data_IF_516604576360
#
_entry.id   IF_516604576360
#
_cell.length_a   1.000
_cell.length_b   1.000
_cell.length_c   1.000
_cell.angle_alpha   90.00
_cell.angle_beta   90.00
_cell.angle_gamma   90.00
#
_symmetry.space_group_name_H-M   'P 1'
#
loop_
_entity.id
_entity.type
_entity.pdbx_description
1 polymer ?
#
# COMPACT_ATOMS: atom_id res chain seq x y z
N UNK A 1 10.59 -1.86 -7.19
CA UNK A 1 11.21 -1.46 -5.99
C UNK A 1 12.32 -1.28 -6.65
N UNK A 2 12.68 -0.14 -6.44
CA UNK A 2 14.38 0.66 -7.04
C UNK A 2 15.20 0.96 -5.65
N UNK A 3 16.21 0.83 -5.73
CA UNK A 3 17.17 1.03 -4.72
C UNK A 3 18.25 2.39 -5.12
N UNK A 4 18.75 3.08 -4.10
CA UNK A 4 19.59 4.16 -4.46
C UNK A 4 20.30 4.81 -3.20
N UNK A 5 21.48 5.59 -3.80
CA UNK A 5 22.31 5.38 -2.25
C UNK A 5 21.76 7.02 -1.71
N UNK A 6 21.86 6.82 -0.36
CA UNK A 6 21.28 7.62 0.73
C UNK A 6 22.11 9.39 0.09
N UNK A 7 23.49 9.39 -0.64
CA UNK A 7 23.72 10.96 -0.83
C UNK A 7 22.97 11.52 -2.26
N UNK A 8 22.22 10.08 -3.15
CA UNK A 8 21.67 10.47 -4.00
C UNK A 8 20.18 10.66 -3.73
N UNK A 9 19.44 10.31 -2.66
CA UNK A 9 18.62 10.51 -2.56
C UNK A 9 18.52 11.90 -2.06
N UNK A 10 19.00 12.07 -1.11
CA UNK A 10 19.30 13.40 -0.51
C UNK A 10 19.63 14.80 -1.25
N UNK A 11 20.15 14.77 -2.18
CA UNK A 11 20.35 15.40 -3.26
C UNK A 11 18.93 15.51 -4.23
N UNK A 12 18.78 15.05 -4.09
CA UNK A 12 17.34 15.01 -5.67
C UNK A 12 16.33 14.68 -4.36
N UNK A 13 15.68 14.80 -2.96
CA UNK A 13 15.05 14.31 -2.31
C UNK A 13 13.41 14.64 -3.09
N UNK A 14 13.02 16.08 -3.50
CA UNK A 14 11.52 16.73 -3.68
C UNK A 14 11.30 15.49 -4.80
N UNK A 15 12.11 15.21 -6.13
CA UNK A 15 12.44 14.89 -7.40
C UNK A 15 11.47 13.14 -6.59
N UNK A 16 12.35 12.32 -5.85
CA UNK A 16 11.96 11.24 -5.19
C UNK A 16 10.71 11.05 -4.52
N UNK A 17 9.96 12.35 -3.66
CA UNK A 17 9.06 12.20 -3.08
C UNK A 17 7.99 12.50 -3.65
N UNK A 18 8.38 13.31 -5.24
CA UNK A 18 6.98 13.19 -6.23
C UNK A 18 6.59 11.74 -6.72
N UNK A 19 7.87 11.00 -7.44
CA UNK A 19 7.77 10.01 -7.54
C UNK A 19 7.32 9.07 -6.78
N UNK A 20 7.46 8.58 -5.57
CA UNK A 20 7.05 7.84 -4.94
C UNK A 20 5.38 8.13 -4.73
N UNK A 21 5.08 9.16 -4.71
CA UNK A 21 3.35 9.47 -5.18
C UNK A 21 2.60 9.34 -6.04
N UNK A 22 3.57 9.90 -7.20
CA UNK A 22 2.95 9.37 -8.18
C UNK A 22 2.67 8.15 -8.97
N UNK A 23 3.78 7.17 -8.26
CA UNK A 23 4.20 6.19 -9.27
C UNK A 23 3.88 5.02 -8.47
N UNK A 24 3.16 5.00 -7.05
CA UNK A 24 2.94 4.36 -5.94
C UNK A 24 3.94 3.05 -5.98
N UNK A 25 5.33 3.37 -6.43
CA UNK A 25 6.57 2.59 -5.83
C UNK A 25 6.94 2.45 -4.71
N UNK A 26 7.23 1.57 -4.00
CA UNK A 26 8.12 1.47 -3.17
C UNK A 26 9.81 1.75 -3.44
N UNK A 27 10.43 2.34 -2.52
CA UNK A 27 11.94 3.05 -2.96
C UNK A 27 12.65 2.62 -2.12
N UNK A 28 13.83 1.83 -2.24
CA UNK A 28 14.95 1.83 -0.85
C UNK A 28 16.15 2.71 -1.58
N UNK A 29 15.96 3.03 0.11
CA UNK A 29 17.37 4.36 0.10
C UNK A 29 18.58 3.21 0.90
N UNK A 30 19.78 3.31 0.23
CA UNK A 30 20.68 2.34 1.02
C UNK A 30 21.97 3.35 1.90
N UNK A 31 22.45 3.03 2.46
CA UNK A 31 23.43 3.41 3.31
C UNK A 31 24.53 3.00 3.43
N UNK A 32 25.49 3.46 4.19
CA UNK A 32 26.68 2.60 4.23
C UNK A 32 26.73 1.73 4.92
N UNK A 33 25.91 1.90 6.35
CA UNK A 33 25.34 1.41 7.16
C UNK A 33 24.26 0.70 6.59
N UNK A 34 23.98 -1.03 6.17
CA UNK A 34 22.96 -1.64 5.78
C UNK A 34 21.54 -1.49 6.94
N UNK A 35 21.82 -1.55 7.93
CA UNK A 35 20.82 -1.28 8.68
C UNK A 35 20.39 0.10 9.12
N UNK A 36 20.83 0.36 8.25
CA UNK A 36 19.91 1.98 8.20
C UNK A 36 19.17 2.44 7.20
N UNK A 37 18.97 1.20 6.24
CA UNK A 37 18.60 1.15 5.00
C UNK A 37 17.03 1.23 5.44
N UNK A 38 16.60 2.50 4.72
CA UNK A 38 15.02 2.69 4.93
C UNK A 38 14.37 2.75 3.76
N UNK A 39 12.95 2.32 3.39
CA UNK A 39 11.94 2.32 2.14
C UNK A 39 11.15 3.29 2.85
N UNK A 40 10.77 4.00 1.45
CA UNK A 40 10.00 5.46 1.11
C UNK A 40 9.05 5.13 0.21
N UNK A 41 7.82 5.18 1.32
CA UNK A 41 6.26 4.65 0.19
C UNK A 41 5.90 6.11 0.24
N UNK A 42 4.81 6.45 -0.53
CA UNK A 42 3.71 7.03 -0.53
C UNK A 42 2.65 7.21 0.73
N UNK A 43 1.77 8.55 1.34
CA UNK A 43 1.63 8.40 2.56
C UNK A 43 -0.11 7.38 2.32
N UNK A 44 -0.35 7.60 0.96
CA UNK A 44 -1.60 6.89 0.34
C UNK A 44 -1.19 4.95 0.41
N UNK A 45 -0.11 5.16 0.01
CA UNK A 45 0.02 3.08 0.33
C UNK A 45 0.14 3.17 1.62
N UNK A 46 0.90 3.77 2.86
CA UNK A 46 1.43 3.33 3.95
C UNK A 46 -0.07 3.40 4.45
N UNK A 47 -0.66 4.15 4.61
CA UNK A 47 -2.41 3.88 5.45
C UNK A 47 -3.08 2.36 4.34
N UNK A 48 -3.09 2.19 2.68
CA UNK A 48 -3.53 1.41 2.48
C UNK A 48 -3.10 -0.31 2.85
N UNK A 49 -1.96 -0.15 3.47
CA UNK A 49 -1.00 -1.18 3.85
C UNK A 49 -1.58 -1.15 5.86
N UNK A 50 -2.31 -0.28 6.55
CA UNK A 50 -1.91 -0.17 7.46
C UNK A 50 -3.73 -0.58 7.61
N UNK A 51 -4.55 -0.17 7.08
CA UNK A 51 -5.84 -0.50 6.93
C UNK A 51 -6.36 -2.14 6.33
N UNK A 52 -5.22 -2.63 5.07
CA UNK A 52 -5.35 -4.05 5.06
C UNK A 52 -4.50 -4.80 6.39
N UNK A 53 -3.79 -4.58 6.95
CA UNK A 53 -3.17 -4.96 7.89
C UNK A 53 -4.27 -5.03 9.63
N UNK A 54 -5.36 -3.98 9.40
CA UNK A 54 -6.39 -3.65 10.39
C UNK A 54 -7.17 -4.81 10.06
N UNK A 55 -7.89 -5.12 8.97
CA UNK A 55 -8.56 -6.00 8.44
C UNK A 55 -8.37 -7.26 9.21
N UNK A 56 -6.88 -7.76 8.21
CA UNK A 56 -6.33 -8.65 8.07
C UNK A 56 -6.37 -9.81 9.87
N UNK A 57 -5.88 -8.65 10.56
CA UNK A 57 -5.82 -9.24 11.96
C UNK A 57 -7.23 -9.56 12.75
N UNK A 58 -7.60 -8.83 12.34
CA UNK A 58 -9.60 -9.05 12.64
C UNK A 58 -10.03 -10.47 11.56
N UNK A 59 -10.62 -11.72 12.93
CA UNK A 59 -10.59 -12.77 12.12
C UNK A 59 -12.07 -12.73 11.19
N UNK A 60 -13.06 -12.34 12.01
CA UNK A 60 -14.32 -12.01 11.56
C UNK A 60 -14.73 -10.88 9.89
N UNK A 61 -13.60 -9.76 10.20
CA UNK A 61 -13.53 -9.02 9.27
C UNK A 61 -12.46 -9.59 7.59
N UNK A 62 -11.86 -10.25 8.27
CA UNK A 62 -10.99 -11.28 7.14
C UNK A 62 -11.47 -11.68 6.60
N UNK A 63 -12.32 -13.08 7.21
CA UNK A 63 -13.12 -14.42 6.80
C UNK A 63 -14.56 -13.73 5.84
N UNK A 64 -14.96 -12.29 7.10
CA UNK A 64 -16.03 -12.03 5.58
C UNK A 64 -15.50 -11.33 4.54
N UNK A 65 -14.48 -10.81 4.50
CA UNK A 65 -14.24 -10.17 3.26
C UNK A 65 -13.36 -11.26 1.91
N UNK A 66 -12.99 -12.08 2.37
CA UNK A 66 -12.50 -13.69 1.86
C UNK A 66 -13.55 -14.28 1.12
N UNK A 67 -14.73 -14.55 2.12
CA UNK A 67 -16.06 -15.11 1.36
C UNK A 67 -16.44 -14.10 0.68
N UNK A 68 -16.82 -12.72 0.46
CA UNK A 68 -17.16 -11.88 -0.55
C UNK A 68 -16.45 -11.81 -1.45
N UNK A 69 -15.06 -11.79 -1.53
CA UNK A 69 -14.43 -12.09 -2.79
C UNK A 69 -14.50 -13.62 -3.63
N UNK A 70 -14.51 -14.92 -2.96
CA UNK A 70 -15.14 -15.47 -3.65
C UNK A 70 -16.22 -15.84 -3.93
N UNK A 71 -17.16 -15.36 -3.24
CA UNK A 71 -18.67 -15.07 -4.12
C UNK A 71 -18.59 -14.20 -5.10
N UNK A 72 -18.19 -13.27 -4.81
CA UNK A 72 -17.99 -12.27 -6.49
C UNK A 72 -17.16 -12.83 -7.78
N UNK A 73 -16.32 -13.50 -7.46
CA UNK A 73 -15.68 -14.47 -8.60
C UNK A 73 -16.37 -15.98 -8.66
N UNK A 74 -17.37 -16.06 -8.29
CA UNK A 74 -18.10 -17.38 -8.65
C UNK A 74 -19.51 -16.60 -8.69
N UNK A 75 -19.71 -15.57 -9.04
CA UNK A 75 -20.81 -14.75 -9.85
C UNK A 75 -21.92 -14.86 -9.14
N UNK A 76 -21.91 -15.23 -7.39
CA UNK A 76 -22.99 -14.74 -6.57
C UNK A 76 -23.72 -13.75 -5.74
N UNK A 77 -23.02 -12.48 -6.85
CA UNK A 77 -23.20 -11.03 -6.57
C UNK A 77 -24.75 -10.44 -6.69
N UNK A 78 -25.40 -9.85 -6.19
CA UNK A 78 -27.00 -9.67 -6.28
C UNK A 78 -26.68 -7.96 -6.57
N UNK A 79 -27.24 -7.65 -7.60
CA UNK A 79 -27.65 -6.12 -8.08
C UNK A 79 -28.42 -6.10 -6.77
N UNK A 80 -28.40 -4.66 -6.50
CA UNK A 80 -29.35 -4.16 -5.38
C UNK A 80 -28.97 -2.46 -5.72
N UNK A 81 -30.85 -1.83 -5.81
CA UNK A 81 -30.58 -0.04 -5.97
C UNK A 81 -29.97 0.29 -4.69
N UNK A 82 -29.79 1.46 -4.43
CA UNK A 82 -28.94 2.19 -3.29
C UNK A 82 -30.67 2.95 -3.06
N UNK A 83 -30.72 2.74 -1.48
CA UNK A 83 -31.69 3.06 -0.90
C UNK A 83 -31.51 4.57 -0.70
N UNK A 84 -32.84 5.40 -1.32
CA UNK A 84 -32.94 6.46 -1.05
C UNK A 84 -34.00 6.70 -0.01
N UNK A 85 -33.50 8.00 0.69
CA UNK A 85 -33.56 8.58 2.20
C UNK A 85 -35.53 8.51 2.15
#
# INVERSE_FOLDING_TARGET
MEAIAYSHFRNHLKDYMKKVNDEFEPLIVVNKNPEEDIVVISKSEWNSIQETLAVANNAYLSDKVLRGMAEVKAGKSQKRDLIED
#
